data_IF_809532817982
#
_entry.id   IF_809532817982
#
_cell.length_a   1.000
_cell.length_b   1.000
_cell.length_c   1.000
_cell.angle_alpha   90.00
_cell.angle_beta   90.00
_cell.angle_gamma   90.00
#
_symmetry.space_group_name_H-M   'P 1'
#
loop_
_entity.id
_entity.type
_entity.pdbx_description
1 polymer ?
#
# COMPACT_ATOMS: atom_id res chain seq x y z
N UNK A 1 -17.82 -28.77 -13.00
CA UNK A 1 -17.59 -27.44 -13.43
C UNK A 1 -17.15 -26.56 -12.22
N UNK A 2 -16.27 -27.10 -10.75
CA UNK A 2 -16.83 -26.25 -10.21
C UNK A 2 -15.35 -25.43 -10.23
N UNK A 3 -15.61 -24.32 -9.38
CA UNK A 3 -14.67 -23.26 -8.84
C UNK A 3 -14.22 -21.81 -9.05
N UNK A 4 -15.29 -21.46 -10.45
CA UNK A 4 -15.40 -19.89 -10.43
C UNK A 4 -15.84 -19.41 -9.44
N UNK A 5 -14.96 -18.61 -8.74
CA UNK A 5 -15.92 -17.54 -7.91
C UNK A 5 -15.65 -16.16 -8.71
N UNK A 6 -16.32 -14.70 -9.06
CA UNK A 6 -15.98 -13.95 -9.62
C UNK A 6 -15.28 -13.16 -8.18
N UNK A 7 -14.27 -12.52 -8.03
CA UNK A 7 -13.66 -11.50 -6.92
C UNK A 7 -14.69 -10.08 -6.62
N UNK A 8 -14.73 -10.26 -5.67
CA UNK A 8 -15.39 -9.32 -5.15
C UNK A 8 -14.25 -7.56 -5.46
N UNK A 9 -15.95 -6.65 -5.50
CA UNK A 9 -15.21 -5.36 -5.44
C UNK A 9 -14.02 -5.28 -4.15
N UNK A 10 -14.16 -5.28 -3.08
CA UNK A 10 -13.02 -5.07 -1.96
C UNK A 10 -11.60 -5.79 -2.27
N UNK A 11 -11.78 -7.28 -2.98
CA UNK A 11 -10.74 -7.91 -3.56
C UNK A 11 -9.93 -7.00 -4.60
N UNK A 12 -10.61 -6.60 -5.70
CA UNK A 12 -10.49 -5.67 -6.95
C UNK A 12 -9.73 -4.51 -6.08
N UNK A 13 -10.05 -3.53 -5.73
CA UNK A 13 -9.26 -2.67 -4.55
C UNK A 13 -7.92 -2.89 -4.03
N UNK A 14 -7.94 -3.64 -3.21
CA UNK A 14 -6.79 -4.54 -2.99
C UNK A 14 -5.85 -4.38 -3.72
N UNK A 15 -5.93 -5.69 -4.11
CA UNK A 15 -4.70 -5.72 -5.07
C UNK A 15 -4.42 -4.43 -6.14
N UNK A 16 -5.66 -3.84 -6.39
CA UNK A 16 -4.96 -2.09 -7.22
C UNK A 16 -4.59 -1.40 -6.01
N UNK A 17 -4.78 -1.30 -5.20
CA UNK A 17 -3.65 -0.25 -4.28
C UNK A 17 -2.49 -0.81 -3.89
N UNK A 18 -2.18 -2.21 -3.36
CA UNK A 18 -1.15 -3.14 -3.00
C UNK A 18 -0.02 -2.95 -3.91
N UNK A 19 -1.01 -3.19 -5.32
CA UNK A 19 0.42 -3.42 -6.45
C UNK A 19 0.51 -1.52 -6.39
N UNK A 20 -0.17 -0.23 -6.48
CA UNK A 20 0.26 1.25 -6.96
C UNK A 20 1.26 1.19 -5.47
N UNK A 21 0.96 1.17 -4.56
CA UNK A 21 1.76 1.15 -3.29
C UNK A 21 3.08 0.54 -2.98
N UNK A 22 3.12 -0.79 -3.49
CA UNK A 22 4.55 -1.17 -3.70
C UNK A 22 5.20 -1.05 -4.83
N UNK A 23 4.84 -0.30 -6.11
CA UNK A 23 5.59 0.34 -7.17
C UNK A 23 6.28 1.23 -6.57
N UNK A 24 5.13 2.68 -5.56
CA UNK A 24 5.95 3.58 -5.00
C UNK A 24 6.63 3.10 -4.07
N UNK A 25 6.79 2.37 -3.29
CA UNK A 25 7.68 2.21 -2.63
C UNK A 25 9.10 1.66 -3.15
N UNK A 26 9.16 0.74 -3.60
CA UNK A 26 10.45 0.75 -4.95
C UNK A 26 10.92 1.79 -5.54
N UNK A 27 10.43 2.36 -5.52
CA UNK A 27 11.06 3.62 -6.19
C UNK A 27 11.71 4.90 -5.05
N UNK A 28 11.07 4.96 -3.84
CA UNK A 28 11.10 5.66 -2.78
C UNK A 28 12.40 5.05 -2.08
N UNK A 29 12.57 3.79 -1.60
CA UNK A 29 14.05 3.05 -1.49
C UNK A 29 14.97 3.55 -2.08
N UNK A 30 15.01 3.46 -3.70
CA UNK A 30 15.99 3.81 -3.82
C UNK A 30 16.54 5.53 -3.75
N UNK A 31 15.51 5.83 -3.37
CA UNK A 31 15.72 7.47 -3.68
C UNK A 31 16.24 8.40 -1.87
N UNK A 32 17.22 9.41 -2.45
CA UNK A 32 17.74 10.13 -1.26
C UNK A 32 16.70 10.77 -0.40
N UNK A 33 15.83 10.39 0.74
CA UNK A 33 15.23 10.35 1.61
C UNK A 33 15.85 10.88 3.27
N UNK A 34 15.67 12.16 3.26
CA UNK A 34 15.06 12.70 4.85
C UNK A 34 14.93 11.73 5.99
N UNK A 35 15.65 11.67 7.09
CA UNK A 35 15.71 10.81 8.26
C UNK A 35 13.89 10.73 8.33
N UNK A 36 13.08 11.71 8.30
CA UNK A 36 11.19 12.06 9.00
C UNK A 36 10.77 11.01 7.42
N UNK A 37 11.16 11.30 6.65
CA UNK A 37 10.96 10.83 5.27
C UNK A 37 10.82 9.23 5.12
N UNK A 38 12.31 8.89 5.64
CA UNK A 38 12.43 7.59 6.13
C UNK A 38 11.48 6.72 6.82
N UNK A 39 11.70 7.22 8.20
CA UNK A 39 10.62 7.00 9.43
C UNK A 39 8.88 6.74 8.64
N UNK A 40 8.12 7.81 7.82
CA UNK A 40 7.22 7.46 7.38
C UNK A 40 6.90 6.56 6.57
N UNK A 41 7.94 6.31 5.68
CA UNK A 41 7.83 4.89 4.15
C UNK A 41 8.11 3.93 5.51
N UNK A 42 9.17 3.61 6.56
CA UNK A 42 8.71 2.53 7.05
C UNK A 42 7.50 2.06 7.79
N UNK A 43 6.81 3.03 8.16
CA UNK A 43 5.30 3.32 8.57
C UNK A 43 4.59 2.60 7.61
N UNK A 44 4.82 2.88 6.39
CA UNK A 44 3.93 2.91 4.92
C UNK A 44 3.98 1.40 4.60
N UNK A 45 5.37 0.64 4.78
CA UNK A 45 5.84 -0.14 4.20
C UNK A 45 4.98 -1.25 5.21
N UNK A 46 5.10 -1.24 6.60
CA UNK A 46 4.59 -2.16 7.68
C UNK A 46 2.69 -2.19 6.93
N UNK A 47 2.29 -1.44 6.86
CA UNK A 47 0.79 -1.42 6.52
C UNK A 47 0.50 -1.95 5.38
N UNK A 48 1.41 -2.10 4.23
CA UNK A 48 1.55 -2.91 3.05
C UNK A 48 1.52 -4.19 3.62
N UNK A 49 2.41 -4.62 4.42
CA UNK A 49 2.85 -5.80 4.86
C UNK A 49 1.81 -6.58 5.41
N UNK A 50 0.42 -5.33 6.34
CA UNK A 50 -1.08 -5.21 7.33
C UNK A 50 -1.74 -6.18 5.98
N UNK A 51 -1.79 -5.26 5.04
CA UNK A 51 -2.88 -5.40 3.62
C UNK A 51 -2.47 -7.29 3.36
N UNK A 52 -1.24 -7.06 2.83
CA UNK A 52 -1.04 -8.62 2.20
C UNK A 52 -1.39 -9.57 3.48
N UNK A 53 -0.72 -9.77 3.97
CA UNK A 53 -1.00 -10.53 5.43
C UNK A 53 -2.52 -10.85 5.79
N UNK A 54 -3.39 -9.81 5.79
CA UNK A 54 -5.28 -9.50 5.89
C UNK A 54 -5.44 -10.08 4.51
N UNK A 55 -4.95 -9.93 3.55
CA UNK A 55 -5.73 -10.11 2.19
C UNK A 55 -5.95 -12.05 1.83
N UNK A 56 -4.38 -12.45 2.37
CA UNK A 56 -3.87 -13.82 2.26
C UNK A 56 -4.85 -14.61 3.12
N UNK A 57 -5.46 -14.11 4.47
CA UNK A 57 -6.32 -14.59 5.13
C UNK A 57 -7.73 -14.35 4.95
N UNK A 58 -7.92 -13.97 3.20
CA UNK A 58 -9.30 -13.64 2.92
C UNK A 58 -10.27 -12.14 3.62
N UNK A 59 -9.30 -11.24 4.49
CA UNK A 59 -9.83 -10.43 5.30
C UNK A 59 -9.95 -9.31 4.60
N UNK A 60 -10.68 -9.21 3.77
CA UNK A 60 -10.04 -7.88 2.46
C UNK A 60 -11.13 -6.40 2.98
N UNK A 61 -11.95 -6.45 3.94
CA UNK A 61 -12.17 -5.28 4.74
C UNK A 61 -10.82 -4.40 5.29
N UNK A 62 -10.02 -5.49 6.06
CA UNK A 62 -9.54 -5.07 7.06
C UNK A 62 -7.86 -5.02 6.15
N UNK A 63 -7.83 -5.53 5.25
CA UNK A 63 -6.97 -5.28 3.89
C UNK A 63 -7.16 -4.13 3.28
N UNK A 64 -8.25 -3.73 2.92
CA UNK A 64 -8.19 -2.25 2.44
C UNK A 64 -8.17 -0.91 3.33
N UNK A 65 -8.71 -1.45 4.43
CA UNK A 65 -8.07 -0.65 5.64
C UNK A 65 -6.89 -0.38 5.68
N UNK A 66 -5.76 -1.21 5.75
CA UNK A 66 -4.33 -1.35 5.93
C UNK A 66 -3.89 -0.93 4.47
N UNK A 67 -4.37 -0.71 3.33
CA UNK A 67 -3.59 -0.92 2.56
C UNK A 67 -3.85 0.83 2.06
N UNK A 68 -5.39 1.11 2.59
CA UNK A 68 -5.51 2.61 2.31
C UNK A 68 -5.06 3.68 3.37
N UNK A 69 -4.58 2.92 4.52
CA UNK A 69 -3.68 3.84 5.55
C UNK A 69 -1.83 3.78 5.03
N UNK A 70 -1.32 2.77 4.08
CA UNK A 70 -0.48 2.94 3.35
C UNK A 70 -0.26 3.79 2.70
N UNK A 71 -1.23 4.21 1.61
CA UNK A 71 -1.37 5.14 0.41
C UNK A 71 -1.40 6.70 1.23
N UNK A 72 -2.45 6.51 2.17
CA UNK A 72 -2.27 8.11 2.84
C UNK A 72 -1.19 8.90 3.53
N UNK A 73 -0.14 7.36 3.99
CA UNK A 73 1.22 7.70 4.26
C UNK A 73 2.03 8.27 2.89
N UNK A 74 1.86 7.36 2.08
CA UNK A 74 2.84 7.92 0.51
C UNK A 74 2.32 9.56 0.50
N UNK A 75 0.94 9.52 0.17
CA UNK A 75 0.01 10.85 -0.29
C UNK A 75 0.78 12.03 0.61
N UNK A 76 0.96 11.35 1.67
CA UNK A 76 1.25 12.55 3.10
C UNK A 76 2.68 13.14 2.47
N UNK A 77 3.87 12.30 2.34
CA UNK A 77 4.98 11.94 2.17
C UNK A 77 5.12 13.12 0.97
N UNK A 78 4.62 13.28 -0.19
CA UNK A 78 4.01 13.90 -1.59
C UNK A 78 4.19 15.04 -0.84
N UNK A 79 3.08 15.40 -0.08
CA UNK A 79 2.30 16.38 0.28
C UNK A 79 2.86 17.42 0.85
N UNK A 80 3.92 17.37 1.65
CA UNK A 80 4.77 17.53 2.43
C UNK A 80 6.01 17.94 1.94
N UNK A 81 6.32 17.59 0.66
CA UNK A 81 7.45 17.80 -0.21
C UNK A 81 8.47 16.65 0.28
N UNK A 82 8.40 15.65 0.74
CA UNK A 82 9.10 14.72 1.79
C UNK A 82 10.01 13.48 0.55
N UNK A 83 8.94 13.55 -0.62
CA UNK A 83 9.31 12.84 -1.36
C UNK A 83 8.77 13.07 -3.06
N UNK A 84 9.24 12.69 -4.20
CA UNK A 84 8.60 12.49 -5.52
C UNK A 84 8.18 11.46 -5.72
N UNK A 85 6.52 11.10 -6.42
CA UNK A 85 6.35 10.05 -7.38
C UNK A 85 4.78 10.53 -7.68
N UNK A 86 4.94 9.47 -8.57
CA UNK A 86 3.83 9.15 -9.22
C UNK A 86 2.74 7.70 -9.23
N UNK A 87 1.37 7.48 -9.09
CA UNK A 87 0.85 6.48 -8.61
C UNK A 87 1.00 5.57 -9.84
#
# INVERSE_FOLDING_TARGET
LKGWRPRSETELLVERYMKSCRRVMEKLESSPLREEAQRILDYASRYLSDAEYYANEGRWPTALAAVSYCEGLLDALRLLGLAEFEW
#
